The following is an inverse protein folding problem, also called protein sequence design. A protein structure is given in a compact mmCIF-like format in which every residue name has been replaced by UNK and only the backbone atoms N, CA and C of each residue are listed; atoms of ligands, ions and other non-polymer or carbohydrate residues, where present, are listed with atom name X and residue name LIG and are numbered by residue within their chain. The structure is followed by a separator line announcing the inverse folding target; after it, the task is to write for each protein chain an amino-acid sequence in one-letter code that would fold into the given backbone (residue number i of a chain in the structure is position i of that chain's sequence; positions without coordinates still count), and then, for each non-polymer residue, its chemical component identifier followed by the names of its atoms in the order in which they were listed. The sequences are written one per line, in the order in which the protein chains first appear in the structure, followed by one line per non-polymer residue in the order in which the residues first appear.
data_IF_096648948325
#
_entry.id   IF_096648948325
#
_cell.length_a   1.000
_cell.length_b   1.000
_cell.length_c   1.000
_cell.angle_alpha   90.00
_cell.angle_beta   90.00
_cell.angle_gamma   90.00
#
_symmetry.space_group_name_H-M   'P 1'
#
loop_
_entity.id
_entity.type
_entity.pdbx_description
1 polymer ?
#
# COMPACT_ATOMS: atom_id res chain seq x y z
N UNK A 1 -21.09 1.41 -23.34
CA UNK A 1 -20.60 2.39 -22.87
C UNK A 1 -19.17 2.31 -23.40
N UNK A 2 -18.88 3.50 -24.36
CA UNK A 2 -17.53 3.96 -25.22
C UNK A 2 -17.42 5.07 -24.65
N UNK A 3 -16.06 4.55 -23.51
CA UNK A 3 -15.27 5.18 -22.97
C UNK A 3 -13.77 5.27 -23.19
N UNK A 4 -12.88 6.08 -23.33
CA UNK A 4 -11.73 5.70 -23.40
C UNK A 4 -11.20 5.83 -22.25
N UNK A 5 -11.83 5.94 -20.79
CA UNK A 5 -10.89 5.88 -19.57
C UNK A 5 -12.01 5.38 -18.86
N UNK A 6 -11.38 4.08 -18.02
CA UNK A 6 -11.62 3.05 -16.84
C UNK A 6 -11.02 3.81 -15.83
N UNK A 7 -12.01 4.62 -15.01
CA UNK A 7 -11.73 4.52 -13.68
C UNK A 7 -12.08 4.03 -12.71
N UNK A 8 -11.51 3.12 -11.60
CA UNK A 8 -11.92 2.00 -10.83
C UNK A 8 -11.39 2.54 -9.25
N UNK A 9 -12.25 2.68 -8.79
CA UNK A 9 -11.67 2.71 -7.02
C UNK A 9 -11.52 1.53 -6.43
N UNK A 10 -11.00 1.99 -5.26
CA UNK A 10 -10.11 1.04 -4.52
C UNK A 10 -11.24 0.18 -4.07
N UNK A 11 -12.69 0.65 -3.46
CA UNK A 11 -13.81 0.23 -3.20
C UNK A 11 -14.08 -1.10 -4.10
N UNK A 12 -13.86 -1.00 -5.21
CA UNK A 12 -14.24 -2.66 -6.11
C UNK A 12 -13.70 -3.86 -5.19
N UNK A 13 -11.77 -3.23 -5.30
CA UNK A 13 -11.24 -4.39 -4.83
C UNK A 13 -11.74 -4.96 -3.25
N UNK A 14 -12.21 -3.44 -2.22
CA UNK A 14 -12.45 -4.10 -0.86
C UNK A 14 -13.77 -4.97 -0.70
N UNK A 15 -14.73 -4.42 -1.43
CA UNK A 15 -15.71 -5.27 -1.80
C UNK A 15 -15.81 -6.98 -2.28
N UNK A 16 -14.31 -7.30 -2.75
CA UNK A 16 -13.94 -8.60 -3.52
C UNK A 16 -12.96 -8.88 -2.88
N UNK A 17 -12.60 -8.43 -1.41
CA UNK A 17 -11.71 -9.02 -0.88
C UNK A 17 -10.43 -10.45 -1.24
N UNK A 18 -11.81 -11.14 -1.37
CA UNK A 18 -11.29 -12.58 -2.07
C UNK A 18 -10.66 -12.67 -2.81
N UNK A 19 -10.55 -11.80 -3.73
CA UNK A 19 -9.87 -11.97 -5.07
C UNK A 19 -9.18 -11.08 -5.22
N UNK A 20 -7.28 -11.65 -5.17
CA UNK A 20 -6.07 -11.66 -5.14
C UNK A 20 -5.88 -10.76 -6.79
N UNK A 21 -6.06 -11.41 -7.68
CA UNK A 21 -5.31 -11.03 -9.27
C UNK A 21 -6.83 -10.89 -10.03
N UNK A 22 -6.63 -9.43 -10.72
CA UNK A 22 -7.52 -8.74 -11.39
C UNK A 22 -6.86 -8.72 -13.38
N UNK A 23 -7.54 -8.86 -13.96
CA UNK A 23 -7.37 -8.60 -15.18
C UNK A 23 -8.03 -7.53 -16.00
N UNK A 24 -8.10 -6.32 -16.12
CA UNK A 24 -8.66 -5.08 -17.08
C UNK A 24 -8.28 -5.66 -18.24
N UNK A 25 -9.33 -5.71 -19.52
CA UNK A 25 -9.16 -6.07 -20.72
C UNK A 25 -9.72 -4.62 -21.29
N UNK A 26 -9.26 -4.40 -22.15
CA UNK A 26 -10.02 -2.98 -23.76
C UNK A 26 -10.11 -4.20 -24.70
N UNK A 27 -11.10 -3.85 -25.08
CA UNK A 27 -11.52 -4.67 -26.41
C UNK A 27 -11.90 -3.67 -27.37
N UNK A 28 -10.89 -3.47 -28.42
CA UNK A 28 -10.97 -2.94 -30.08
C UNK A 28 -12.03 -3.65 -30.67
N UNK A 29 -13.29 -3.32 -31.27
CA UNK A 29 -13.99 -3.78 -32.35
C UNK A 29 -13.90 -3.07 -33.57
N UNK A 30 -13.27 -3.25 -34.63
CA UNK A 30 -13.43 -2.46 -35.73
C UNK A 30 -14.32 -3.55 -36.72
N UNK A 31 -14.61 -3.03 -37.92
CA UNK A 31 -15.55 -3.86 -38.77
C UNK A 31 -15.06 -4.98 -39.45
N UNK A 32 -13.57 -5.53 -39.21
CA UNK A 32 -13.09 -6.51 -39.76
C UNK A 32 -12.20 -6.98 -38.86
N UNK A 33 -12.12 -6.53 -37.98
CA UNK A 33 -10.53 -6.61 -36.72
C UNK A 33 -11.02 -6.59 -35.45
N UNK A 34 -9.96 -7.01 -34.92
CA UNK A 34 -10.98 -6.50 -32.92
C UNK A 34 -8.96 -6.76 -32.44
N UNK A 35 -8.90 -5.74 -31.76
CA UNK A 35 -8.09 -5.81 -31.26
C UNK A 35 -7.56 -6.01 -29.53
N UNK A 36 -7.19 -6.40 -28.92
CA UNK A 36 -7.24 -6.99 -27.32
C UNK A 36 -6.28 -6.16 -26.48
N UNK A 37 -6.28 -5.57 -25.51
CA UNK A 37 -5.31 -5.21 -24.67
C UNK A 37 -5.74 -5.41 -23.39
N UNK A 38 -4.94 -5.87 -22.14
CA UNK A 38 -4.93 -5.99 -20.65
C UNK A 38 -3.99 -5.43 -19.49
N UNK A 39 -4.39 -4.94 -18.44
CA UNK A 39 -3.45 -4.58 -17.24
C UNK A 39 -4.16 -5.78 -16.41
N UNK A 40 -2.95 -6.20 -16.14
CA UNK A 40 -3.20 -7.15 -14.58
C UNK A 40 -2.71 -6.70 -13.62
N UNK A 41 -3.18 -6.80 -12.45
CA UNK A 41 -2.89 -6.63 -11.27
C UNK A 41 -3.12 -7.28 -9.96
N UNK A 42 -2.33 -7.36 -8.86
CA UNK A 42 -2.43 -8.32 -8.01
C UNK A 42 -2.26 -7.28 -7.09
N UNK A 43 -3.71 -7.70 -6.04
CA UNK A 43 -4.15 -6.85 -4.92
C UNK A 43 -3.46 -7.76 -3.85
N UNK A 44 -3.02 -7.17 -2.67
CA UNK A 44 -2.50 -7.77 -1.63
C UNK A 44 -3.27 -6.96 -0.56
N UNK A 45 -4.46 -7.65 0.69
CA UNK A 45 -5.07 -7.40 2.05
C UNK A 45 -3.99 -6.57 2.92
N UNK A 46 -4.88 -5.51 3.94
CA UNK A 46 -3.91 -5.16 4.78
C UNK A 46 -3.18 -6.09 5.72
N UNK A 47 -2.18 -5.81 6.15
CA UNK A 47 -1.75 -6.93 7.02
C UNK A 47 -1.97 -6.79 8.04
N UNK A 48 -2.17 -7.24 9.39
CA UNK A 48 -2.89 -7.78 10.55
C UNK A 48 -2.69 -7.87 11.93
N UNK A 49 -3.26 -7.37 13.02
CA UNK A 49 -3.39 -8.13 14.28
C UNK A 49 -1.83 -7.22 14.90
N UNK A 50 -0.99 -6.55 14.24
CA UNK A 50 0.70 -6.50 14.71
C UNK A 50 0.65 -5.15 15.18
N UNK A 51 1.28 -4.68 16.40
CA UNK A 51 1.62 -3.51 16.94
C UNK A 51 3.01 -2.59 16.56
N UNK A 52 3.20 -1.68 16.76
CA UNK A 52 4.08 -0.79 16.55
C UNK A 52 4.58 0.00 17.45
N UNK A 53 5.86 -0.03 17.95
CA UNK A 53 6.06 0.88 19.11
C UNK A 53 7.55 1.70 18.62
N UNK A 54 7.65 3.12 19.26
CA UNK A 54 8.80 3.97 19.39
C UNK A 54 9.39 3.86 20.74
N UNK A 55 10.28 4.07 20.83
CA UNK A 55 11.41 4.47 22.03
C UNK A 55 12.57 5.69 21.79
N UNK A 56 12.93 5.98 22.86
CA UNK A 56 11.81 6.94 23.74
C UNK A 56 10.53 7.80 22.85
N UNK A 57 9.48 8.53 23.64
CA UNK A 57 8.76 8.76 23.22
C UNK A 57 9.01 10.26 22.92
N UNK A 58 10.07 10.64 23.51
CA UNK A 58 10.33 12.15 23.51
C UNK A 58 11.92 12.29 23.56
N UNK A 59 12.42 13.31 22.12
CA UNK A 59 13.75 13.66 22.11
C UNK A 59 14.25 14.45 21.62
N UNK A 60 15.25 15.12 21.30
CA UNK A 60 16.07 16.56 20.45
C UNK A 60 16.34 16.21 19.01
N UNK A 61 17.08 16.62 18.24
CA UNK A 61 17.73 16.13 16.85
C UNK A 61 18.73 15.44 16.82
N UNK A 62 18.98 15.57 18.03
CA UNK A 62 20.49 14.19 18.39
C UNK A 62 19.53 12.90 18.81
N UNK A 63 18.81 12.37 19.07
CA UNK A 63 18.06 11.43 20.03
C UNK A 63 17.80 10.30 18.98
N UNK A 64 18.40 8.79 19.16
CA UNK A 64 18.04 7.73 18.34
C UNK A 64 16.80 7.17 18.56
N UNK A 65 15.72 6.52 18.20
CA UNK A 65 14.67 6.38 18.05
C UNK A 65 14.88 4.78 17.74
N UNK A 66 14.33 4.13 18.66
CA UNK A 66 13.86 2.57 18.36
C UNK A 66 12.55 2.32 17.92
N UNK A 67 12.53 1.67 16.28
CA UNK A 67 11.02 1.35 15.83
C UNK A 67 11.02 -0.22 16.15
N UNK A 68 9.82 -0.88 16.60
CA UNK A 68 9.75 -1.97 16.47
C UNK A 68 7.98 -2.30 16.70
N UNK A 69 8.04 -3.04 15.40
CA UNK A 69 6.58 -3.56 14.89
C UNK A 69 6.57 -5.03 14.56
N UNK A 70 6.13 -5.69 15.45
CA UNK A 70 6.33 -7.00 15.67
C UNK A 70 4.18 -7.54 15.39
N UNK A 71 4.39 -9.11 15.51
CA UNK A 71 3.22 -9.51 15.35
C UNK A 71 2.38 -9.20 14.16
N UNK A 72 2.76 -8.67 13.14
CA UNK A 72 2.14 -8.41 12.17
C UNK A 72 2.03 -9.58 10.94
N UNK A 73 0.31 -10.11 10.64
CA UNK A 73 0.57 -11.16 9.58
C UNK A 73 0.41 -10.31 8.06
N UNK A 74 0.68 -11.05 7.24
CA UNK A 74 0.56 -10.42 5.97
C UNK A 74 0.46 -12.08 4.76
N UNK A 75 -0.56 -12.31 3.98
CA UNK A 75 0.01 -13.82 3.29
C UNK A 75 0.78 -13.46 2.36
N UNK A 76 1.24 -12.38 2.00
CA UNK A 76 2.71 -12.25 0.93
C UNK A 76 3.93 -11.67 1.51
N UNK A 77 3.83 -11.38 3.12
CA UNK A 77 4.98 -11.19 3.63
C UNK A 77 5.08 -9.82 3.37
N UNK A 78 5.53 -9.10 4.74
CA UNK A 78 5.38 -7.44 4.26
C UNK A 78 7.31 -7.27 4.24
N UNK A 79 7.22 -6.44 3.05
CA UNK A 79 7.81 -5.84 1.89
C UNK A 79 8.61 -5.04 2.32
N UNK A 80 8.04 -3.45 3.02
CA UNK A 80 8.99 -3.02 3.95
C UNK A 80 8.12 -2.25 4.93
N UNK A 81 8.73 -1.28 5.52
CA UNK A 81 8.22 -0.44 6.96
C UNK A 81 8.26 0.74 6.62
N UNK A 82 7.51 1.52 6.55
CA UNK A 82 7.91 3.31 6.54
C UNK A 82 7.31 4.16 7.64
N UNK A 83 8.06 5.05 8.00
CA UNK A 83 7.44 5.67 9.29
C UNK A 83 6.89 7.13 8.83
N UNK A 84 5.52 7.47 9.13
CA UNK A 84 4.99 9.16 9.08
C UNK A 84 4.94 9.78 9.59
N UNK A 85 5.78 11.09 9.64
CA UNK A 85 5.44 12.08 10.88
C UNK A 85 4.48 12.72 10.79
N UNK A 86 3.32 13.14 11.77
CA UNK A 86 3.06 14.25 11.78
C UNK A 86 3.57 15.48 11.80
N UNK A 87 3.30 16.46 10.89
CA UNK A 87 3.88 17.82 11.22
C UNK A 87 3.17 18.87 12.10
N UNK A 88 3.33 19.67 12.00
CA UNK A 88 2.18 21.08 12.82
C UNK A 88 0.62 20.77 11.76
N UNK A 89 0.90 20.72 10.38
CA UNK A 89 -0.24 20.18 9.29
C UNK A 89 -0.87 18.83 9.86
N UNK A 90 -2.17 18.73 10.81
CA UNK A 90 -2.35 17.18 10.79
C UNK A 90 -2.90 16.53 9.17
N UNK A 91 -2.83 17.76 8.68
CA UNK A 91 -3.45 16.87 6.81
C UNK A 91 -2.05 16.49 5.70
N UNK A 92 -1.17 16.59 6.41
CA UNK A 92 -0.02 15.97 5.78
C UNK A 92 0.88 15.47 7.29
N UNK A 93 1.04 14.12 6.15
CA UNK A 93 2.26 13.34 7.00
C UNK A 93 3.41 12.92 6.01
N UNK A 94 4.21 13.49 6.75
CA UNK A 94 5.26 13.14 6.14
C UNK A 94 6.44 11.88 6.51
N UNK A 95 7.25 11.64 5.52
CA UNK A 95 7.37 10.04 5.57
C UNK A 95 9.15 10.62 5.87
N UNK A 96 9.90 10.04 7.18
CA UNK A 96 11.00 10.28 7.50
C UNK A 96 11.55 9.24 7.39
N UNK A 97 11.64 7.79 7.89
CA UNK A 97 12.38 6.79 7.65
C UNK A 97 11.61 5.57 6.74
N UNK A 98 12.47 4.83 6.05
CA UNK A 98 11.79 3.37 5.67
C UNK A 98 12.72 2.07 6.17
N UNK A 99 12.59 1.01 6.67
CA UNK A 99 13.23 0.29 6.58
C UNK A 99 12.58 -1.23 5.90
N UNK A 100 13.22 -2.15 5.64
CA UNK A 100 13.01 -3.70 5.27
C UNK A 100 12.90 -4.71 6.28
N UNK A 101 13.10 -4.30 7.75
CA UNK A 101 13.40 -4.72 9.00
C UNK A 101 11.98 -4.37 9.88
N UNK A 102 11.36 -5.15 10.37
CA UNK A 102 10.67 -4.51 11.13
C UNK A 102 11.20 -4.01 12.48
N UNK A 103 12.31 -3.84 12.91
CA UNK A 103 12.76 -3.22 14.26
C UNK A 103 14.32 -2.79 13.83
N UNK A 104 14.07 -1.22 14.03
CA UNK A 104 15.20 -0.77 13.30
C UNK A 104 15.00 0.68 13.91
N UNK A 105 16.51 1.51 13.70
CA UNK A 105 16.88 2.94 14.18
C UNK A 105 16.76 4.01 13.27
N UNK A 106 16.30 5.05 13.82
CA UNK A 106 16.12 6.65 13.13
C UNK A 106 16.74 7.56 13.98
#
# INVERSE_FOLDING_TARGET
INTSNLTVTDGLFLANAQINHWRFEVVYEFATEKSLSSLNLVTNLAPNYGLCSISPLSGTTSTLFDISCIDWVDDDAIKDWTVYAWTNDLSERTIIAYSTLSTFQI
#
